data_IF_693008562803
#
_entry.id   IF_693008562803
#
_cell.length_a   1.000
_cell.length_b   1.000
_cell.length_c   1.000
_cell.angle_alpha   90.00
_cell.angle_beta   90.00
_cell.angle_gamma   90.00
#
_symmetry.space_group_name_H-M   'P 1'
#
loop_
_entity.id
_entity.type
_entity.pdbx_description
1 polymer ?
#
# COMPACT_ATOMS: atom_id res chain seq x y z
N UNK A 1 30.88 -6.67 3.56
CA UNK A 1 30.10 -6.42 4.66
C UNK A 1 28.20 -6.96 3.78
N UNK A 2 28.62 -7.52 2.49
CA UNK A 2 27.78 -7.84 1.80
C UNK A 2 27.30 -9.64 2.02
N UNK A 3 27.52 -9.91 2.77
CA UNK A 3 27.95 -11.67 2.79
C UNK A 3 26.77 -12.24 3.13
N UNK A 4 25.61 -11.43 4.15
CA UNK A 4 24.38 -12.62 4.06
C UNK A 4 23.51 -12.53 2.74
N UNK A 5 23.86 -11.73 1.69
CA UNK A 5 22.54 -11.46 0.52
C UNK A 5 23.09 -12.95 -0.34
N UNK A 6 23.51 -13.23 0.16
CA UNK A 6 24.55 -14.77 -1.00
C UNK A 6 23.62 -15.78 -1.11
N UNK A 7 22.82 -16.13 0.20
CA UNK A 7 22.26 -17.24 0.57
C UNK A 7 21.05 -17.17 0.81
N UNK A 8 20.17 -16.05 -0.04
CA UNK A 8 18.86 -15.92 -0.29
C UNK A 8 17.89 -17.03 -0.61
N UNK A 9 17.19 -17.56 -0.05
CA UNK A 9 15.96 -18.85 -0.47
C UNK A 9 15.31 -18.27 -2.01
N UNK A 10 15.18 -19.32 -2.73
CA UNK A 10 13.95 -19.13 -3.84
C UNK A 10 12.85 -18.06 -3.01
N UNK A 11 12.32 -18.79 -2.34
CA UNK A 11 11.17 -18.37 -1.58
C UNK A 11 11.52 -17.04 -1.07
N UNK A 12 12.70 -16.98 -0.15
CA UNK A 12 12.82 -15.44 -0.15
C UNK A 12 12.93 -14.36 -1.20
N UNK A 13 13.62 -14.56 -2.18
CA UNK A 13 13.87 -13.55 -2.76
C UNK A 13 12.43 -13.52 -3.90
N UNK A 14 11.65 -14.02 -4.00
CA UNK A 14 9.89 -14.37 -4.55
C UNK A 14 9.56 -13.17 -3.54
N UNK A 15 9.00 -13.57 -2.22
CA UNK A 15 8.67 -12.50 -0.93
C UNK A 15 9.26 -11.10 -1.49
N UNK A 16 10.32 -11.27 -1.28
CA UNK A 16 10.83 -9.74 -1.78
C UNK A 16 10.16 -8.83 -2.81
N UNK A 17 10.53 -9.96 -4.10
CA UNK A 17 10.15 -9.11 -5.34
C UNK A 17 8.69 -9.28 -5.00
N UNK A 18 7.71 -9.76 -4.60
CA UNK A 18 6.28 -9.52 -3.95
C UNK A 18 6.08 -8.44 -3.37
N UNK A 19 6.68 -8.01 -2.79
CA UNK A 19 6.91 -6.57 -1.42
C UNK A 19 6.76 -5.51 -2.42
N UNK A 20 8.02 -5.75 -3.35
CA UNK A 20 8.36 -4.26 -3.75
C UNK A 20 7.29 -4.24 -4.88
N UNK A 21 7.06 -5.36 -5.66
CA UNK A 21 6.06 -4.74 -6.82
C UNK A 21 4.69 -4.33 -6.19
N UNK A 22 4.27 -4.96 -5.04
CA UNK A 22 3.12 -4.71 -4.36
C UNK A 22 3.26 -2.99 -3.90
N UNK A 23 4.07 -2.72 -3.35
CA UNK A 23 4.64 -1.29 -3.11
C UNK A 23 4.30 -0.30 -3.93
N UNK A 24 5.38 -0.89 -5.12
CA UNK A 24 5.15 -0.34 -6.36
C UNK A 24 3.73 -0.35 -7.14
N UNK A 25 2.77 -0.86 -7.19
CA UNK A 25 1.22 -0.77 -7.25
C UNK A 25 0.62 0.47 -6.44
N UNK A 26 1.02 0.26 -5.33
CA UNK A 26 0.39 0.96 -4.58
C UNK A 26 0.35 2.67 -4.49
N UNK A 27 1.60 2.50 -4.88
CA UNK A 27 2.38 3.99 -5.38
C UNK A 27 1.75 4.43 -6.98
N UNK A 28 2.10 3.66 -7.99
CA UNK A 28 1.69 3.88 -8.88
C UNK A 28 -0.12 4.40 -8.99
N UNK A 29 -1.01 3.57 -8.02
CA UNK A 29 -2.80 4.04 -8.01
C UNK A 29 -2.76 5.55 -7.66
N UNK A 30 -1.51 5.99 -6.58
CA UNK A 30 -1.79 7.02 -6.05
C UNK A 30 -1.39 8.21 -6.89
N UNK A 31 -0.54 7.92 -7.60
CA UNK A 31 -0.56 8.96 -8.70
C UNK A 31 -1.23 8.73 -9.73
N UNK A 32 -1.75 7.79 -10.16
CA UNK A 32 -2.65 8.20 -11.05
C UNK A 32 -4.47 8.93 -10.62
N UNK A 33 -4.36 8.49 -9.20
CA UNK A 33 -5.33 9.73 -8.37
C UNK A 33 -5.09 10.80 -8.50
N UNK A 34 -3.96 11.65 -8.32
CA UNK A 34 -3.65 12.39 -8.20
C UNK A 34 -3.55 13.15 -9.62
N UNK A 35 -3.34 12.79 -10.27
CA UNK A 35 -3.49 13.21 -11.63
C UNK A 35 -4.34 13.53 -12.49
N UNK A 36 -5.85 12.84 -11.80
CA UNK A 36 -6.90 12.53 -12.24
C UNK A 36 -7.57 13.22 -11.58
N UNK A 37 -7.25 13.84 -10.32
CA UNK A 37 -8.09 14.91 -9.26
C UNK A 37 -8.98 16.14 -10.09
N UNK A 38 -7.97 16.71 -10.53
CA UNK A 38 -9.03 17.50 -11.41
C UNK A 38 -9.67 17.61 -12.31
N UNK A 39 -9.71 16.29 -12.66
CA UNK A 39 -11.07 15.67 -13.70
C UNK A 39 -12.05 15.25 -12.78
N UNK A 40 -11.55 14.83 -11.85
CA UNK A 40 -12.40 14.81 -10.78
C UNK A 40 -13.06 15.37 -10.48
N UNK A 41 -12.57 16.51 -9.53
CA UNK A 41 -13.17 17.66 -9.16
C UNK A 41 -13.94 18.84 -9.99
N UNK A 42 -13.70 18.92 -11.33
CA UNK A 42 -14.39 19.23 -12.57
C UNK A 42 -16.01 18.29 -12.67
N UNK A 43 -15.62 17.41 -12.46
CA UNK A 43 -16.97 16.19 -12.56
C UNK A 43 -17.71 16.50 -11.63
N UNK A 44 -17.32 16.08 -10.59
CA UNK A 44 -18.55 15.92 -9.10
C UNK A 44 -18.70 18.00 -8.54
N UNK A 45 -18.38 19.28 -9.11
CA UNK A 45 -18.40 20.09 -8.68
C UNK A 45 -18.29 20.75 -7.86
N UNK A 46 -17.12 19.44 -7.00
CA UNK A 46 -16.80 19.78 -5.41
C UNK A 46 -15.25 20.51 -5.95
N UNK A 47 -14.68 21.21 -4.18
CA UNK A 47 -13.86 22.07 -4.60
C UNK A 47 -12.50 21.14 -4.59
N UNK A 48 -11.13 21.56 -5.24
CA UNK A 48 -10.26 20.85 -5.05
C UNK A 48 -10.04 20.83 -3.67
N UNK A 49 -10.20 21.75 -2.52
CA UNK A 49 -9.99 21.51 -1.41
C UNK A 49 -10.51 20.09 -0.88
N UNK A 50 -11.87 19.78 -1.06
CA UNK A 50 -12.66 18.91 -0.75
C UNK A 50 -12.37 17.01 -1.68
N UNK A 51 -11.71 17.02 -2.37
CA UNK A 51 -11.00 15.74 -3.27
C UNK A 51 -9.66 15.37 -2.47
N UNK A 52 -9.13 16.73 -2.23
CA UNK A 52 -7.88 16.60 -1.14
C UNK A 52 -7.85 16.17 -0.22
N UNK A 53 -8.65 16.74 0.76
CA UNK A 53 -8.96 15.98 2.08
C UNK A 53 -9.33 14.32 2.05
N UNK A 54 -10.29 14.40 1.01
CA UNK A 54 -10.88 12.92 0.37
C UNK A 54 -9.50 11.84 0.75
N UNK A 55 -8.81 12.15 -0.33
CA UNK A 55 -7.49 11.79 -0.66
C UNK A 55 -6.23 11.33 0.86
N UNK A 56 -6.66 12.50 1.61
CA UNK A 56 -5.97 12.31 2.54
C UNK A 56 -6.56 11.56 3.92
N UNK A 57 -7.55 11.83 3.78
CA UNK A 57 -8.26 10.48 5.05
C UNK A 57 -8.37 9.19 4.31
N UNK A 58 -8.33 8.94 3.28
CA UNK A 58 -7.64 7.46 2.35
C UNK A 58 -6.81 7.20 3.18
N UNK A 59 -5.36 7.90 2.85
CA UNK A 59 -4.10 7.93 3.42
C UNK A 59 -4.36 7.42 4.84
N UNK A 60 -4.63 8.52 5.54
CA UNK A 60 -4.93 8.66 7.09
C UNK A 60 -5.59 6.93 7.83
N UNK A 61 -6.73 6.37 7.02
CA UNK A 61 -7.14 5.09 7.38
C UNK A 61 -5.85 3.93 7.30
N UNK A 62 -4.83 4.06 6.51
CA UNK A 62 -3.76 3.49 6.08
C UNK A 62 -3.17 2.99 7.65
N UNK A 63 -2.49 3.43 8.16
CA UNK A 63 -1.98 3.31 9.56
C UNK A 63 -3.19 2.85 10.36
N UNK A 64 -4.67 3.04 10.57
CA UNK A 64 -5.60 2.47 11.00
C UNK A 64 -5.64 0.69 10.56
N UNK A 65 -5.70 0.36 9.59
CA UNK A 65 -5.56 -0.66 8.81
C UNK A 65 -4.26 -1.88 9.00
N UNK A 66 -3.13 -0.87 8.90
CA UNK A 66 -2.17 -1.29 9.43
C UNK A 66 -1.82 -2.01 10.88
N UNK A 67 -2.79 -1.45 11.87
CA UNK A 67 -2.39 -1.58 13.12
C UNK A 67 -3.73 -2.80 13.33
N UNK A 68 -4.72 -3.23 12.68
CA UNK A 68 -6.04 -4.12 12.31
C UNK A 68 -5.72 -5.27 12.00
N UNK A 69 -4.25 -5.08 10.82
CA UNK A 69 -4.28 -6.27 10.12
C UNK A 69 -2.50 -6.65 10.85
N UNK A 70 -1.84 -5.73 12.09
CA UNK A 70 -0.68 -6.12 12.23
C UNK A 70 -0.83 -6.96 13.48
N UNK A 71 -2.06 -6.21 14.43
CA UNK A 71 -2.72 -7.29 15.56
C UNK A 71 -2.93 -8.66 15.42
N UNK A 72 -3.63 -8.29 13.61
CA UNK A 72 -4.14 -9.94 12.79
C UNK A 72 -3.30 -10.90 12.75
N UNK A 73 -2.21 -10.42 12.13
CA UNK A 73 -0.76 -11.06 11.87
C UNK A 73 -0.04 -11.64 13.22
N UNK A 74 -0.04 -11.13 14.37
CA UNK A 74 0.14 -12.14 15.35
C UNK A 74 -0.51 -13.21 15.69
N UNK A 75 -2.11 -13.07 16.04
CA UNK A 75 -2.86 -13.79 16.34
C UNK A 75 -3.36 -15.13 14.92
N UNK A 76 -2.98 -14.63 13.81
CA UNK A 76 -3.42 -16.08 12.89
C UNK A 76 -1.90 -16.30 12.13
N UNK A 77 -1.26 -15.79 12.14
CA UNK A 77 -0.07 -16.28 11.60
C UNK A 77 0.26 -15.68 10.58
N UNK A 78 1.71 -15.16 10.24
CA UNK A 78 2.27 -14.28 9.29
C UNK A 78 2.16 -14.35 7.71
N UNK A 79 2.01 -15.38 7.54
CA UNK A 79 1.90 -16.13 5.98
C UNK A 79 0.44 -15.54 5.63
N UNK A 80 -1.07 -16.08 6.16
CA UNK A 80 -1.58 -15.52 5.57
C UNK A 80 -2.63 -14.33 5.75
N UNK A 81 -2.14 -13.62 6.58
CA UNK A 81 -2.11 -12.02 6.66
C UNK A 81 -1.26 -11.09 5.81
N UNK A 82 0.28 -11.90 5.38
CA UNK A 82 0.55 -11.07 4.10
C UNK A 82 0.32 -10.98 3.15
N UNK A 83 -0.74 -12.30 2.83
CA UNK A 83 -1.26 -12.47 1.34
C UNK A 83 -2.66 -11.72 1.06
N UNK A 84 -3.47 -11.51 2.39
CA UNK A 84 -4.88 -11.02 2.35
C UNK A 84 -4.44 -9.45 2.35
N UNK A 85 -3.65 -8.51 2.79
CA UNK A 85 -2.70 -7.67 3.26
C UNK A 85 -2.35 -6.85 1.58
N UNK A 86 -2.32 -7.81 0.68
CA UNK A 86 -1.82 -7.34 -1.07
C UNK A 86 -2.87 -6.82 -1.39
#
# INVERSE_FOLDING_TARGET
MLSPLRNWTRVQRNVAAACFSAWMLDAFDFFILVFVLSDLAGYFHSSITDVSLSIMLTLAVRPVGALIFGRLAERIGRRPVLMLNV
#
